data_IF_833592782702
#
_entry.id   IF_833592782702
#
_cell.length_a   1.000
_cell.length_b   1.000
_cell.length_c   1.000
_cell.angle_alpha   90.00
_cell.angle_beta   90.00
_cell.angle_gamma   90.00
#
_symmetry.space_group_name_H-M   'P 1'
#
loop_
_entity.id
_entity.type
_entity.pdbx_description
1 polymer ?
#
# COMPACT_ATOMS: atom_id res chain seq x y z
N UNK A 1 16.93 -3.54 -10.48
CA UNK A 1 16.13 -3.76 -8.98
C UNK A 1 14.59 -3.73 -9.03
N UNK A 2 13.93 -4.46 -8.45
CA UNK A 2 12.53 -4.30 -8.85
C UNK A 2 11.74 -3.94 -7.27
N UNK A 3 10.69 -3.22 -6.82
CA UNK A 3 10.62 -3.51 -5.13
C UNK A 3 8.69 -3.39 -5.56
N UNK A 4 8.50 -3.48 -4.10
CA UNK A 4 6.87 -3.41 -4.22
C UNK A 4 6.44 -2.82 -3.30
N UNK A 5 5.57 -1.79 -3.53
CA UNK A 5 4.39 -0.84 -2.85
C UNK A 5 3.23 -1.30 -2.13
N UNK A 6 2.47 -1.77 -1.07
CA UNK A 6 1.92 -1.99 -0.52
C UNK A 6 0.85 -1.27 0.13
N UNK A 7 -0.01 -0.38 -0.68
CA UNK A 7 -1.01 0.65 -0.38
C UNK A 7 -2.34 1.25 -0.71
N UNK A 8 -2.87 2.24 -0.45
CA UNK A 8 -3.92 2.54 -1.24
C UNK A 8 -3.36 3.81 -2.36
N UNK A 9 -4.56 3.61 -3.23
CA UNK A 9 -4.34 4.76 -4.62
C UNK A 9 -5.34 5.91 -4.35
N UNK A 10 -4.45 7.04 -4.45
CA UNK A 10 -4.57 8.32 -4.92
C UNK A 10 -4.89 8.57 -6.13
N UNK A 11 -6.01 8.81 -6.82
CA UNK A 11 -6.18 9.35 -8.21
C UNK A 11 -5.30 10.84 -8.43
N UNK A 12 -5.75 11.75 -7.96
CA UNK A 12 -4.91 12.95 -7.99
C UNK A 12 -3.26 12.67 -8.15
N UNK A 13 -2.30 11.58 -7.90
CA UNK A 13 -0.92 10.94 -7.74
C UNK A 13 0.14 11.73 -6.78
N UNK A 14 -0.44 12.54 -6.38
CA UNK A 14 0.15 13.11 -4.91
C UNK A 14 0.31 12.40 -3.91
N UNK A 15 0.23 11.07 -3.32
CA UNK A 15 -0.22 10.12 -2.93
C UNK A 15 0.34 8.55 -3.52
N UNK A 16 0.26 8.05 -2.11
CA UNK A 16 -0.21 6.45 -2.51
C UNK A 16 0.75 5.56 -3.65
N UNK A 17 0.01 4.69 -3.99
CA UNK A 17 1.30 3.43 -5.07
C UNK A 17 1.71 4.25 -6.08
N UNK A 18 0.96 5.49 -6.36
CA UNK A 18 1.43 6.33 -7.82
C UNK A 18 2.63 6.88 -7.70
N UNK A 19 2.54 7.39 -6.47
CA UNK A 19 3.74 8.33 -5.91
C UNK A 19 4.88 7.67 -5.10
N UNK A 20 5.07 6.27 -4.78
CA UNK A 20 5.49 5.61 -4.60
C UNK A 20 6.51 5.03 -6.02
N UNK A 21 5.64 4.35 -7.09
CA UNK A 21 6.09 3.95 -8.29
C UNK A 21 6.95 5.17 -9.10
N UNK A 22 6.37 6.20 -8.67
CA UNK A 22 7.49 7.40 -9.14
C UNK A 22 8.95 7.67 -8.25
N UNK A 23 8.65 7.07 -7.21
CA UNK A 23 9.92 7.78 -6.48
C UNK A 23 10.70 6.72 -6.58
N UNK A 24 10.58 5.21 -7.30
CA UNK A 24 10.96 4.12 -7.14
C UNK A 24 11.46 4.14 -8.65
N UNK A 25 10.99 4.56 -9.84
CA UNK A 25 11.51 4.74 -11.05
C UNK A 25 12.78 6.43 -11.00
N UNK A 26 11.92 6.98 -10.51
CA UNK A 26 13.37 8.16 -10.07
C UNK A 26 14.38 7.67 -9.66
N UNK A 27 14.63 6.60 -9.21
CA UNK A 27 15.94 6.23 -8.62
C UNK A 27 16.21 4.46 -9.35
N UNK A 28 15.51 4.91 -10.29
CA UNK A 28 16.20 3.44 -10.95
C UNK A 28 15.96 2.30 -10.84
N UNK A 29 14.90 2.18 -9.80
CA UNK A 29 13.92 0.49 -9.19
C UNK A 29 12.48 0.94 -10.05
N UNK A 30 12.25 -0.66 -10.86
CA UNK A 30 11.09 -0.87 -11.24
C UNK A 30 10.40 -1.45 -9.81
N UNK A 31 8.86 -0.30 -9.90
CA UNK A 31 8.11 -0.29 -9.05
C UNK A 31 6.85 -1.13 -9.00
N UNK A 32 6.62 -1.86 -8.51
CA UNK A 32 5.07 -3.18 -8.86
C UNK A 32 4.46 -2.53 -7.05
N UNK A 33 2.92 -3.37 -7.02
CA UNK A 33 2.27 -2.33 -6.49
C UNK A 33 0.93 -3.51 -6.61
N UNK A 34 0.58 -3.41 -4.80
CA UNK A 34 -0.72 -4.50 -4.50
C UNK A 34 -1.55 -3.04 -3.50
N UNK A 35 -2.68 -2.96 -4.40
CA UNK A 35 -4.02 -2.01 -3.80
C UNK A 35 -5.03 -2.54 -2.53
N UNK A 36 -4.45 -1.53 -1.81
CA UNK A 36 -5.11 -2.06 -0.39
C UNK A 36 -6.47 -1.19 -0.35
N UNK A 37 -6.51 -0.20 -0.43
CA UNK A 37 -8.10 0.82 -1.05
C UNK A 37 -7.69 1.99 -1.87
N UNK A 38 -9.13 2.08 -2.47
CA UNK A 38 -9.10 2.89 -3.79
C UNK A 38 -9.56 4.12 -2.67
N UNK A 39 -9.42 5.50 -3.30
CA UNK A 39 -9.62 6.81 -2.77
C UNK A 39 -10.23 7.03 -3.79
N UNK A 40 -11.61 8.12 -3.29
CA UNK A 40 -11.79 9.33 -4.43
C UNK A 40 -11.21 10.79 -3.12
N UNK A 41 -10.39 10.98 -3.79
CA UNK A 41 -9.68 12.44 -3.21
C UNK A 41 -9.00 12.95 -4.47
N UNK A 42 -8.73 14.02 -4.01
CA UNK A 42 -7.56 15.38 -4.25
C UNK A 42 -6.55 16.15 -3.30
N UNK A 43 -6.41 17.13 -3.70
CA UNK A 43 -4.90 17.41 -2.45
C UNK A 43 -5.57 18.43 -1.50
N UNK A 44 -6.75 18.61 -1.80
CA UNK A 44 -7.28 19.35 -0.42
C UNK A 44 -8.49 18.63 0.41
N UNK A 45 -8.91 16.99 0.03
CA UNK A 45 -10.06 16.43 0.50
C UNK A 45 -9.75 14.93 0.48
N UNK A 46 -10.11 13.97 1.05
CA UNK A 46 -10.53 12.63 0.82
C UNK A 46 -11.90 12.54 0.95
N UNK A 47 -12.81 12.11 -0.07
CA UNK A 47 -14.82 12.27 -0.19
C UNK A 47 -14.83 10.91 0.29
N UNK A 48 -13.88 9.28 0.26
CA UNK A 48 -14.67 8.50 0.35
C UNK A 48 -12.92 7.79 0.33
N UNK A 49 -13.47 6.43 1.14
CA UNK A 49 -12.14 5.63 0.82
C UNK A 49 -13.25 4.37 0.62
N UNK A 50 -12.65 2.99 -0.72
CA UNK A 50 -13.06 2.09 -0.69
C UNK A 50 -12.08 0.76 -0.25
N UNK A 51 -12.15 0.19 0.57
CA UNK A 51 -11.11 -0.88 0.86
C UNK A 51 -11.15 -2.23 0.17
N UNK A 52 -10.09 -2.70 -0.28
CA UNK A 52 -9.93 -3.72 -1.18
C UNK A 52 -10.01 -5.38 -0.68
N UNK A 53 -10.88 -5.97 -0.55
CA UNK A 53 -11.02 -7.18 -0.21
C UNK A 53 -9.67 -7.82 0.14
N UNK A 54 -9.50 -8.60 1.39
CA UNK A 54 -7.86 -8.90 1.92
C UNK A 54 -7.68 -10.53 0.88
N UNK A 55 -8.57 -11.06 0.31
CA UNK A 55 -8.45 -12.09 -0.56
C UNK A 55 -7.73 -11.45 -1.77
N UNK A 56 -8.52 -10.19 -2.45
CA UNK A 56 -8.22 -9.49 -3.62
C UNK A 56 -6.46 -9.28 -3.56
N UNK A 57 -6.17 -8.66 -2.43
CA UNK A 57 -4.85 -8.16 -1.41
C UNK A 57 -3.77 -9.25 -1.95
N UNK A 58 -4.28 -10.41 -1.47
CA UNK A 58 -3.24 -11.52 -1.36
C UNK A 58 -3.12 -12.07 -2.93
N UNK A 59 -4.31 -12.08 -4.15
CA UNK A 59 -3.99 -12.27 -5.37
C UNK A 59 -3.21 -11.23 -5.89
N UNK A 60 -3.42 -10.09 -5.51
CA UNK A 60 -2.41 -8.88 -6.66
C UNK A 60 -1.00 -9.30 -5.80
N UNK A 61 -0.52 -9.46 -4.58
CA UNK A 61 0.68 -9.71 -4.26
C UNK A 61 1.14 -11.53 -4.36
N UNK A 62 0.70 -12.11 -4.67
CA UNK A 62 0.87 -13.90 -5.03
C UNK A 62 1.07 -13.86 -6.69
N UNK A 63 0.54 -12.89 -7.60
CA UNK A 63 0.71 -12.85 -8.78
C UNK A 63 1.65 -11.74 -9.13
N UNK A 64 2.06 -10.72 -8.56
CA UNK A 64 3.80 -10.31 -8.49
C UNK A 64 5.15 -11.30 -8.37
N UNK A 65 4.35 -12.07 -7.43
CA UNK A 65 5.83 -12.77 -6.62
C UNK A 65 5.77 -14.06 -7.60
N UNK A 66 4.35 -14.27 -8.52
CA UNK A 66 4.89 -15.80 -9.36
C UNK A 66 5.95 -15.28 -10.59
N UNK A 67 5.83 -14.20 -11.19
CA UNK A 67 7.09 -13.82 -11.71
C UNK A 67 8.47 -12.96 -11.29
N UNK A 68 8.05 -12.39 -10.69
CA UNK A 68 9.29 -11.57 -9.94
C UNK A 68 9.98 -11.67 -8.21
N UNK A 69 11.27 -12.25 -8.24
CA UNK A 69 11.76 -12.44 -7.11
C UNK A 69 11.99 -10.70 -6.58
N UNK A 70 11.19 -10.13 -5.66
CA UNK A 70 11.49 -9.33 -4.80
C UNK A 70 12.53 -8.98 -3.58
N UNK A 71 12.96 -8.32 -3.11
CA UNK A 71 13.31 -8.32 -1.82
C UNK A 71 12.48 -6.70 -0.92
N UNK A 72 12.58 -6.12 -1.85
CA UNK A 72 12.02 -5.08 -0.81
C UNK A 72 10.77 -4.53 -0.86
N UNK A 73 10.54 -4.08 -0.28
CA UNK A 73 8.77 -4.03 0.04
C UNK A 73 8.66 -2.22 0.57
N UNK A 74 7.59 -1.94 0.81
CA UNK A 74 7.38 -0.60 1.38
C UNK A 74 5.36 -0.85 1.32
N UNK A 75 5.20 -0.20 3.12
CA UNK A 75 3.77 0.14 3.24
C UNK A 75 3.17 1.25 3.21
N UNK A 76 1.82 1.96 2.58
CA UNK A 76 1.47 2.82 3.01
C UNK A 76 0.24 2.93 3.87
N UNK A 77 -0.85 3.63 3.45
CA UNK A 77 -2.38 3.52 3.79
C UNK A 77 -2.45 1.58 3.63
N UNK A 78 -2.73 1.44 4.98
CA UNK A 78 -3.60 -0.33 5.39
C UNK A 78 -5.20 0.32 5.24
N UNK A 79 -5.25 0.64 5.88
CA UNK A 79 -6.96 0.98 5.95
C UNK A 79 -7.35 0.39 7.10
N UNK A 80 -7.51 -1.03 7.55
CA UNK A 80 -7.82 -2.01 8.20
C UNK A 80 -6.50 -2.51 9.23
N UNK A 81 -7.00 -3.34 10.11
CA UNK A 81 -6.68 -4.42 11.18
C UNK A 81 -6.50 -5.89 10.25
N UNK A 82 -7.27 -6.23 9.46
CA UNK A 82 -7.49 -7.38 8.47
C UNK A 82 -6.23 -7.62 7.80
N UNK A 83 -6.01 -6.02 7.10
CA UNK A 83 -5.06 -5.42 6.14
C UNK A 83 -4.09 -5.82 6.43
N UNK A 84 -3.63 -5.10 7.65
CA UNK A 84 -2.58 -4.78 8.29
C UNK A 84 -1.66 -6.51 8.82
N UNK A 85 -2.63 -7.47 9.18
CA UNK A 85 -2.18 -8.87 9.45
C UNK A 85 -2.32 -9.80 8.12
N UNK A 86 -2.75 -9.42 7.15
CA UNK A 86 -2.56 -10.11 6.18
C UNK A 86 -1.62 -9.74 5.38
N UNK A 87 -0.97 -8.57 5.32
CA UNK A 87 0.15 -8.05 4.99
C UNK A 87 1.61 -8.59 5.63
N UNK A 88 1.54 -8.36 6.92
CA UNK A 88 2.26 -8.83 8.24
C UNK A 88 2.67 -10.43 7.62
N UNK A 89 1.42 -11.23 7.42
CA UNK A 89 2.00 -12.68 6.90
C UNK A 89 2.52 -12.68 5.84
N UNK A 90 2.39 -11.70 4.56
CA UNK A 90 2.53 -11.86 2.94
C UNK A 90 4.28 -11.39 3.24
N UNK A 91 4.66 -10.53 4.31
CA UNK A 91 6.11 -10.72 4.38
C UNK A 91 7.21 -11.38 4.68
N UNK A 92 6.29 -12.05 6.17
CA UNK A 92 6.83 -13.51 6.52
C UNK A 92 6.73 -14.15 5.44
N UNK A 93 5.87 -14.52 4.81
CA UNK A 93 5.62 -15.63 3.57
C UNK A 93 6.58 -15.43 2.35
N UNK A 94 7.26 -14.29 2.11
CA UNK A 94 7.84 -13.92 0.83
C UNK A 94 9.46 -13.75 1.72
N UNK A 95 10.05 -13.29 2.65
CA UNK A 95 10.99 -13.04 3.60
C UNK A 95 11.12 -11.46 2.98
N UNK A 96 10.52 -10.33 3.18
CA UNK A 96 10.80 -9.27 2.51
C UNK A 96 11.33 -8.24 3.68
N UNK A 97 12.42 -7.66 2.71
CA UNK A 97 13.22 -6.30 3.84
C UNK A 97 12.15 -5.02 3.58
N UNK A 98 10.79 -4.62 4.51
CA UNK A 98 9.98 -3.78 4.35
C UNK A 98 10.83 -2.50 5.15
N UNK A 99 9.51 -1.36 4.39
CA UNK A 99 9.43 -0.47 5.07
C UNK A 99 8.50 0.09 5.41
N UNK A 100 8.27 0.58 7.04
CA UNK A 100 6.59 0.57 6.86
C UNK A 100 6.26 2.35 7.47
N UNK A 101 5.35 2.40 6.52
CA UNK A 101 4.88 4.49 6.48
C UNK A 101 3.82 3.89 7.32
N UNK A 102 3.41 4.25 8.80
CA UNK A 102 2.00 4.10 9.60
C UNK A 102 0.92 5.13 8.57
N UNK A 103 0.62 5.43 7.80
CA UNK A 103 -0.55 6.44 7.70
C UNK A 103 -1.92 6.00 7.89
N UNK A 104 -1.86 7.09 9.18
CA UNK A 104 -3.39 6.98 9.75
C UNK A 104 -4.34 8.30 9.41
N UNK A 105 -3.35 9.43 9.04
CA UNK A 105 -4.50 10.47 8.70
C UNK A 105 -4.27 10.55 6.92
N UNK A 106 -4.71 11.17 6.19
CA UNK A 106 -4.45 11.94 4.51
C UNK A 106 -3.53 12.69 4.91
N UNK A 107 -2.84 13.35 3.74
CA UNK A 107 -2.27 14.54 2.98
C UNK A 107 -3.00 15.64 3.63
N UNK A 108 -4.06 15.51 2.98
CA UNK A 108 -5.41 16.77 3.31
C UNK A 108 -6.14 16.40 4.70
N UNK A 109 -5.19 15.71 5.87
CA UNK A 109 -5.86 16.00 6.59
C UNK A 109 -7.26 15.27 7.23
N UNK A 110 -7.53 14.30 6.35
CA UNK A 110 -8.40 13.67 6.83
C UNK A 110 -8.42 12.33 7.56
N UNK A 111 -9.27 11.07 8.30
CA UNK A 111 -9.04 10.07 8.89
C UNK A 111 -9.29 9.36 7.73
N UNK A 112 -8.26 8.46 7.54
CA UNK A 112 -7.85 7.76 6.50
C UNK A 112 -7.87 5.74 6.78
N UNK A 113 -8.37 5.47 8.25
CA UNK A 113 -8.74 4.01 8.53
C UNK A 113 -9.99 4.08 9.59
N UNK A 114 -10.47 2.54 9.95
CA UNK A 114 -11.45 2.63 10.65
C UNK A 114 -10.64 2.98 12.30
N UNK A 115 -11.68 3.21 13.34
CA UNK A 115 -11.18 3.15 14.38
C UNK A 115 -10.40 2.12 15.05
N UNK A 116 -8.96 2.29 15.54
CA UNK A 116 -7.90 1.10 16.09
C UNK A 116 -7.56 0.25 15.15
N UNK A 117 -6.76 0.74 14.67
CA UNK A 117 -5.72 0.26 13.91
C UNK A 117 -3.86 0.42 14.26
N UNK A 118 -4.03 1.48 15.19
CA UNK A 118 -2.87 1.68 15.99
C UNK A 118 -1.87 0.01 16.52
N UNK A 119 -2.64 -0.23 17.15
CA UNK A 119 -2.27 -1.78 17.72
C UNK A 119 -1.59 -2.70 16.98
N UNK A 120 -2.32 -3.10 16.00
CA UNK A 120 -2.25 -3.55 15.10
C UNK A 120 -1.06 -4.40 14.53
#
# INVERSE_FOLDING_TARGET
>A
MIGLTIAGFDPSGGAGISTDIKTMGAHGVHGCAAVTALTAQNPKKVFSVEPVSTTYISEQIDSIFDEYAIKYSKTGLLYSKEIIQLVSKKVDEYDLSIVVDPVMVASAGDALGKSEIADA
#
